data_IF_910411069123
#
_entry.id   IF_910411069123
#
_cell.length_a   1.000
_cell.length_b   1.000
_cell.length_c   1.000
_cell.angle_alpha   90.00
_cell.angle_beta   90.00
_cell.angle_gamma   90.00
#
_symmetry.space_group_name_H-M   'P 1'
#
loop_
_entity.id
_entity.type
_entity.pdbx_description
1 polymer ?
#
# COMPACT_ATOMS: atom_id res chain seq x y z
N UNK A 1 0.26 -19.86 38.07
CA UNK A 1 1.64 -19.92 37.49
C UNK A 1 3.00 -18.98 37.95
N UNK A 2 3.85 -19.43 38.14
CA UNK A 2 4.85 -17.91 38.47
C UNK A 2 5.07 -17.01 37.87
N UNK A 3 5.00 -15.87 38.29
CA UNK A 3 5.04 -14.75 37.52
C UNK A 3 6.44 -14.91 36.58
N UNK A 4 7.79 -15.35 37.31
CA UNK A 4 8.99 -15.10 37.44
C UNK A 4 9.09 -15.85 35.78
N UNK A 5 8.19 -17.05 35.45
CA UNK A 5 8.33 -17.99 34.22
C UNK A 5 7.89 -17.02 33.17
N UNK A 6 6.77 -16.45 33.47
CA UNK A 6 6.31 -15.37 32.03
C UNK A 6 7.24 -14.39 31.96
N UNK A 7 7.74 -13.58 32.59
CA UNK A 7 8.72 -12.60 32.32
C UNK A 7 10.14 -13.12 31.68
N UNK A 8 10.11 -14.53 31.93
CA UNK A 8 11.38 -15.01 31.34
C UNK A 8 11.12 -15.54 29.96
N UNK A 9 10.06 -15.75 29.69
CA UNK A 9 9.18 -16.39 28.19
C UNK A 9 9.19 -15.11 27.47
N UNK A 10 9.08 -14.38 28.10
CA UNK A 10 8.83 -12.94 27.45
C UNK A 10 9.93 -11.94 26.83
N UNK A 11 11.46 -12.39 28.31
CA UNK A 11 12.33 -11.82 27.69
C UNK A 11 13.40 -12.76 26.69
N UNK A 12 13.01 -13.99 26.23
CA UNK A 12 13.33 -14.62 25.44
C UNK A 12 12.66 -14.64 23.94
N UNK A 13 11.23 -14.27 24.27
CA UNK A 13 10.77 -13.51 22.81
C UNK A 13 11.27 -12.71 22.21
N UNK A 14 11.20 -12.08 23.01
CA UNK A 14 12.24 -10.39 22.54
C UNK A 14 13.48 -10.66 21.42
N UNK A 15 14.25 -11.78 22.55
CA UNK A 15 15.54 -11.58 22.03
C UNK A 15 15.59 -12.48 21.04
N UNK A 16 14.79 -13.56 20.41
CA UNK A 16 14.55 -14.11 19.63
C UNK A 16 13.59 -13.37 18.46
N UNK A 17 13.19 -12.06 18.75
CA UNK A 17 12.73 -11.66 17.50
C UNK A 17 10.59 -11.45 17.33
N UNK A 18 10.71 -12.90 17.89
CA UNK A 18 9.66 -12.80 18.10
C UNK A 18 7.97 -11.45 19.15
N UNK A 19 7.54 -11.03 18.45
CA UNK A 19 6.77 -9.78 18.90
C UNK A 19 5.43 -10.69 19.15
N UNK A 20 5.02 -11.13 18.18
CA UNK A 20 3.74 -11.92 18.73
C UNK A 20 3.65 -12.57 19.57
N UNK A 21 4.73 -13.45 19.92
CA UNK A 21 4.48 -14.48 21.06
C UNK A 21 4.88 -14.02 22.28
N UNK A 22 5.66 -12.24 22.70
CA UNK A 22 5.51 -11.58 23.58
C UNK A 22 4.88 -11.15 23.91
N UNK A 23 3.39 -10.55 22.34
CA UNK A 23 2.31 -10.03 22.97
C UNK A 23 1.28 -10.88 23.43
N UNK A 24 1.22 -11.97 23.08
CA UNK A 24 0.91 -13.04 23.75
C UNK A 24 0.88 -13.08 24.94
N UNK A 25 1.85 -13.44 25.47
CA UNK A 25 2.40 -13.52 27.01
C UNK A 25 1.59 -12.23 27.68
N UNK A 26 2.37 -11.50 26.85
CA UNK A 26 1.79 -10.33 28.14
C UNK A 26 0.77 -10.03 28.40
N UNK A 27 -0.46 -9.90 27.32
CA UNK A 27 -1.76 -10.38 27.35
C UNK A 27 -2.49 -11.48 28.78
N UNK A 28 -1.82 -12.50 28.64
CA UNK A 28 -2.07 -13.44 29.56
C UNK A 28 -1.39 -13.17 31.07
N UNK A 29 -0.46 -12.05 31.35
CA UNK A 29 -0.20 -11.61 31.96
C UNK A 29 -1.10 -10.59 33.00
N UNK A 30 -1.31 -9.47 32.05
CA UNK A 30 -2.35 -8.74 32.57
C UNK A 30 -3.83 -9.47 32.61
N UNK A 31 -4.31 -10.40 31.83
CA UNK A 31 -5.71 -11.08 32.13
C UNK A 31 -5.11 -11.94 33.46
N UNK A 32 -4.01 -12.49 33.68
CA UNK A 32 -4.08 -13.12 35.38
C UNK A 32 -4.23 -11.88 36.45
N UNK A 33 -3.97 -10.81 36.49
CA UNK A 33 -3.53 -9.92 37.53
C UNK A 33 -4.96 -9.08 37.05
N UNK A 34 -5.77 -8.86 36.17
CA UNK A 34 -7.19 -8.67 36.67
C UNK A 34 -7.92 -9.72 37.35
N UNK A 35 -7.65 -11.02 37.01
CA UNK A 35 -8.48 -11.85 37.84
C UNK A 35 -8.05 -11.68 39.47
N UNK A 36 -6.49 -11.63 39.81
CA UNK A 36 -6.01 -11.28 41.15
C UNK A 36 -6.77 -10.10 42.04
N UNK A 37 -7.52 -9.30 41.04
CA UNK A 37 -8.24 -8.10 41.50
C UNK A 37 -7.23 -6.88 41.58
N UNK A 38 -6.25 -7.02 40.79
CA UNK A 38 -5.20 -5.58 40.30
C UNK A 38 -5.84 -5.26 38.99
N UNK A 39 -6.92 -4.90 38.72
CA UNK A 39 -7.27 -4.36 37.72
C UNK A 39 -7.06 -2.95 37.51
N UNK A 40 -6.43 -2.38 37.94
CA UNK A 40 -6.01 -0.52 37.74
C UNK A 40 -4.29 -0.97 36.74
N UNK A 41 -3.27 -2.00 37.81
CA UNK A 41 -2.72 -2.40 36.90
C UNK A 41 -2.63 -3.35 35.43
N UNK A 42 -3.64 -4.25 35.82
CA UNK A 42 -3.93 -4.53 34.31
C UNK A 42 -4.44 -3.80 33.14
N UNK A 43 -5.01 -2.74 33.50
CA UNK A 43 -5.43 -1.91 32.65
C UNK A 43 -4.05 -1.13 31.88
N UNK A 44 -3.12 -0.83 32.71
CA UNK A 44 -2.04 -0.15 32.16
C UNK A 44 -1.18 -0.88 31.61
N UNK A 45 -1.54 -2.91 31.71
CA UNK A 45 -0.33 -2.83 31.49
C UNK A 45 -0.89 -3.51 29.92
N UNK A 46 -2.68 -4.04 29.50
CA UNK A 46 -3.03 -3.69 28.29
C UNK A 46 -2.92 -2.40 27.53
N UNK A 47 -2.97 -1.26 27.72
CA UNK A 47 -2.98 -0.14 27.59
C UNK A 47 -1.03 0.36 26.93
N UNK A 48 -0.39 -0.14 27.97
CA UNK A 48 1.37 -0.61 27.33
C UNK A 48 1.97 -1.53 26.34
N UNK A 49 0.70 -2.88 26.21
CA UNK A 49 0.75 -3.47 24.83
C UNK A 49 0.31 -3.18 24.07
N UNK A 50 -0.99 -2.47 24.19
CA UNK A 50 -1.75 -1.63 22.75
C UNK A 50 -0.71 -0.68 22.10
N UNK A 51 -0.39 0.08 23.18
CA UNK A 51 0.75 1.13 22.44
C UNK A 51 1.87 0.78 21.83
N UNK A 52 2.77 -0.36 22.64
CA UNK A 52 3.72 -0.83 21.91
C UNK A 52 3.51 -1.34 20.32
N UNK A 53 2.01 -2.53 20.56
CA UNK A 53 1.39 -3.05 19.18
C UNK A 53 1.52 -1.83 18.24
N UNK A 54 0.99 -0.79 18.47
CA UNK A 54 0.73 0.53 17.68
C UNK A 54 2.23 0.96 16.92
N UNK A 55 3.08 1.22 18.22
CA UNK A 55 4.16 2.13 17.79
C UNK A 55 5.46 1.54 17.03
N UNK A 56 5.54 -0.71 17.18
CA UNK A 56 5.80 -1.20 16.20
C UNK A 56 5.36 -2.01 15.14
N UNK A 57 4.39 -1.43 14.97
CA UNK A 57 4.00 -1.49 13.35
C UNK A 57 4.76 -0.28 12.67
N UNK A 58 5.65 -0.57 12.80
CA UNK A 58 5.47 0.28 10.68
C UNK A 58 4.37 0.16 10.17
N UNK A 59 3.58 1.00 9.84
CA UNK A 59 2.74 1.00 8.93
C UNK A 59 3.53 1.27 7.40
N UNK A 60 4.11 -0.02 7.03
CA UNK A 60 4.31 -0.81 5.94
C UNK A 60 2.90 -0.60 5.51
N UNK A 61 2.70 0.40 4.22
CA UNK A 61 1.53 0.08 3.56
C UNK A 61 1.60 -1.20 2.80
N UNK A 62 1.24 -2.07 3.89
CA UNK A 62 1.04 -3.65 3.43
C UNK A 62 0.20 -3.17 1.74
N UNK A 63 0.71 -3.00 0.86
CA UNK A 63 0.41 -2.44 -0.23
C UNK A 63 -1.30 -3.70 -0.18
N UNK A 64 -2.32 -3.02 0.01
CA UNK A 64 -3.27 -3.61 -0.21
C UNK A 64 -3.73 -4.57 -1.64
N UNK A 65 -3.02 -5.60 -2.13
CA UNK A 65 -3.61 -6.16 -2.98
C UNK A 65 -4.80 -6.25 -3.06
N UNK A 66 -5.11 -5.76 -3.37
CA UNK A 66 -6.46 -5.79 -4.06
C UNK A 66 -6.19 -6.75 -5.92
N UNK A 67 -5.38 -7.76 -5.16
CA UNK A 67 -5.59 -9.14 -5.93
C UNK A 67 -7.18 -9.54 -6.89
N UNK A 68 -7.62 -8.90 -7.57
CA UNK A 68 -8.81 -8.98 -8.41
C UNK A 68 -9.85 -8.20 -7.89
N UNK A 69 -10.42 -7.43 -8.79
CA UNK A 69 -11.94 -6.26 -8.61
C UNK A 69 -12.81 -7.36 -9.03
N UNK A 70 -13.29 -7.77 -7.38
CA UNK A 70 -14.55 -8.63 -6.84
C UNK A 70 -16.04 -7.63 -7.34
N UNK A 71 -16.48 -8.70 -7.65
CA UNK A 71 -18.11 -8.17 -8.70
C UNK A 71 -17.98 -7.43 -9.91
N UNK A 72 -18.92 -6.34 -10.13
CA UNK A 72 -19.57 -5.60 -10.90
C UNK A 72 -18.00 -4.75 -11.49
N UNK A 73 -16.81 -4.64 -10.82
CA UNK A 73 -15.92 -4.43 -11.80
C UNK A 73 -14.77 -5.44 -12.41
N UNK A 74 -15.83 -6.46 -12.29
CA UNK A 74 -14.54 -7.31 -13.13
C UNK A 74 -15.12 -7.27 -14.82
N UNK A 75 -13.86 -7.01 -15.33
CA UNK A 75 -13.86 -6.91 -16.97
C UNK A 75 -13.95 -5.46 -16.86
N UNK A 76 -13.80 -4.39 -15.83
CA UNK A 76 -14.09 -2.95 -16.11
C UNK A 76 -12.48 -2.99 -15.81
N UNK A 77 -11.64 -3.02 -14.86
CA UNK A 77 -10.73 -2.66 -14.29
C UNK A 77 -9.53 -4.51 -14.49
N UNK A 78 -8.38 -3.98 -15.22
CA UNK A 78 -7.22 -5.11 -15.75
C UNK A 78 -6.14 -5.08 -14.62
N UNK A 79 -5.85 -5.57 -13.71
CA UNK A 79 -4.93 -5.30 -12.85
C UNK A 79 -3.78 -6.08 -13.19
N UNK A 80 -2.63 -5.42 -13.58
CA UNK A 80 -1.32 -5.65 -14.24
C UNK A 80 -0.02 -5.50 -12.88
N UNK A 81 0.20 -6.27 -12.68
CA UNK A 81 2.34 -6.10 -12.52
C UNK A 81 2.90 -5.83 -13.59
N UNK A 82 3.50 -4.66 -13.51
CA UNK A 82 4.83 -4.21 -14.34
C UNK A 82 5.80 -5.29 -14.83
N UNK A 83 6.17 -5.72 -16.12
CA UNK A 83 7.43 -6.42 -16.24
C UNK A 83 8.36 -5.72 -16.76
N UNK A 84 7.80 -4.35 -17.65
CA UNK A 84 8.43 -3.38 -18.43
C UNK A 84 9.05 -2.41 -17.28
N UNK A 85 10.64 -2.03 -17.43
CA UNK A 85 10.69 -0.99 -17.35
C UNK A 85 11.45 0.23 -18.49
N UNK A 86 11.81 0.97 -17.66
CA UNK A 86 11.99 2.22 -18.74
C UNK A 86 13.25 1.81 -19.47
N UNK A 87 14.17 1.22 -19.24
CA UNK A 87 15.59 0.78 -20.06
C UNK A 87 14.94 -0.01 -21.02
N UNK A 88 13.86 -0.77 -21.39
CA UNK A 88 13.11 -1.67 -22.11
C UNK A 88 12.29 -0.60 -23.14
N UNK A 89 12.27 0.77 -23.24
CA UNK A 89 11.56 1.53 -23.86
C UNK A 89 12.31 2.66 -24.49
N UNK A 90 12.51 2.47 -25.70
CA UNK A 90 13.18 3.23 -26.89
C UNK A 90 12.14 4.65 -26.72
N UNK A 91 12.63 5.67 -26.47
CA UNK A 91 12.61 7.03 -25.85
C UNK A 91 13.05 7.95 -26.78
N UNK A 92 12.31 9.26 -27.49
CA UNK A 92 13.48 10.35 -27.90
C UNK A 92 13.74 11.42 -26.87
N UNK A 93 14.91 12.04 -27.30
CA UNK A 93 15.85 12.71 -26.03
C UNK A 93 14.48 13.75 -25.52
N UNK A 94 13.76 14.35 -26.32
CA UNK A 94 12.56 15.23 -25.28
C UNK A 94 11.66 15.04 -24.35
N UNK A 95 11.31 13.34 -25.15
CA UNK A 95 10.43 12.70 -24.17
C UNK A 95 10.72 11.46 -23.23
N UNK A 96 12.21 11.61 -22.89
CA UNK A 96 12.86 11.02 -22.20
C UNK A 96 12.86 11.98 -20.86
N UNK A 97 13.74 13.33 -21.18
CA UNK A 97 13.81 14.13 -20.37
C UNK A 97 12.21 14.73 -19.38
N UNK A 98 11.17 14.59 -20.09
CA UNK A 98 9.85 14.99 -19.54
C UNK A 98 9.38 14.37 -18.61
N UNK A 99 9.72 12.63 -19.35
CA UNK A 99 9.41 11.54 -17.97
C UNK A 99 10.37 11.66 -16.82
N UNK A 100 11.66 11.85 -17.37
CA UNK A 100 12.49 11.50 -15.75
C UNK A 100 12.15 12.52 -15.28
N UNK A 101 12.04 13.88 -15.77
CA UNK A 101 11.38 14.99 -14.37
C UNK A 101 9.98 14.66 -13.72
N UNK A 102 9.26 14.16 -14.47
CA UNK A 102 7.68 13.66 -13.99
C UNK A 102 8.23 12.35 -12.76
N UNK A 103 8.57 11.08 -13.24
CA UNK A 103 9.13 10.28 -12.15
C UNK A 103 10.05 10.86 -11.27
N UNK A 104 11.00 11.86 -11.54
CA UNK A 104 11.71 12.31 -10.16
C UNK A 104 10.55 13.41 -9.37
N UNK A 105 9.63 14.26 -9.94
CA UNK A 105 8.81 14.90 -9.16
C UNK A 105 7.97 13.81 -8.38
N UNK A 106 7.38 12.72 -8.79
CA UNK A 106 6.60 11.72 -8.07
C UNK A 106 7.46 10.77 -6.73
N UNK A 107 9.08 10.88 -7.58
CA UNK A 107 9.63 10.43 -6.09
C UNK A 107 9.85 11.14 -4.73
N UNK A 108 10.34 12.54 -5.16
CA UNK A 108 10.08 13.67 -4.19
C UNK A 108 8.81 14.34 -4.08
N UNK A 109 7.82 13.71 -4.08
CA UNK A 109 6.33 14.04 -4.01
C UNK A 109 6.33 14.95 -2.30
N UNK A 110 7.21 14.73 -1.71
CA UNK A 110 6.96 14.95 0.07
C UNK A 110 7.73 16.04 -0.05
N UNK A 111 8.54 16.76 -0.61
CA UNK A 111 9.38 17.62 -0.59
C UNK A 111 8.93 18.49 -1.19
N UNK A 112 7.82 18.30 -2.31
CA UNK A 112 7.36 19.14 -3.50
C UNK A 112 6.25 19.78 -2.37
N UNK A 113 5.51 18.80 -1.90
CA UNK A 113 4.26 19.38 -0.89
C UNK A 113 4.55 20.23 0.50
N UNK A 114 5.82 20.02 1.01
CA UNK A 114 6.60 20.86 1.83
C UNK A 114 6.90 21.99 1.22
N UNK A 115 6.76 22.93 0.09
CA UNK A 115 6.80 24.15 -0.79
C UNK A 115 5.69 24.35 -1.19
N UNK A 116 4.35 23.91 -1.10
CA UNK A 116 3.25 24.32 -1.53
C UNK A 116 3.29 23.90 -2.73
N UNK A 117 4.16 22.97 -4.03
CA UNK A 117 4.06 22.13 -4.86
C UNK A 117 3.18 21.16 -5.24
N UNK A 118 2.96 20.82 -6.47
CA UNK A 118 1.74 19.86 -6.66
C UNK A 118 2.37 19.22 -7.77
N UNK A 119 2.85 17.69 -7.50
CA UNK A 119 3.60 16.97 -8.56
C UNK A 119 2.30 16.48 -9.35
N UNK A 120 3.23 16.48 -10.84
CA UNK A 120 2.36 15.53 -11.99
C UNK A 120 1.46 14.66 -12.00
N UNK A 121 -0.08 14.89 -11.99
CA UNK A 121 -0.55 13.76 -11.56
C UNK A 121 -1.51 13.31 -13.15
N UNK A 122 -0.66 13.41 -14.45
CA UNK A 122 -1.28 13.28 -15.32
C UNK A 122 -0.74 13.38 -16.43
N UNK A 123 -0.52 12.32 -17.25
CA UNK A 123 0.46 11.87 -18.49
C UNK A 123 -0.98 11.81 -19.35
N UNK A 124 -0.27 11.96 -20.61
CA UNK A 124 -1.20 12.10 -21.94
C UNK A 124 -0.43 11.50 -23.24
N UNK A 125 -0.37 10.09 -23.73
CA UNK A 125 0.19 10.07 -24.82
C UNK A 125 -0.26 9.88 -26.37
N UNK A 126 0.12 10.42 -26.99
CA UNK A 126 -0.51 10.42 -28.29
C UNK A 126 0.44 10.24 -29.32
N UNK A 127 0.21 9.29 -30.21
CA UNK A 127 0.91 9.09 -31.53
C UNK A 127 0.34 7.86 -32.48
N UNK A 128 0.85 7.38 -33.43
CA UNK A 128 0.42 6.15 -33.64
C UNK A 128 0.10 4.92 -33.26
N UNK A 129 -0.60 3.84 -33.76
CA UNK A 129 -0.67 2.65 -33.49
C UNK A 129 0.44 2.17 -33.08
N UNK A 130 1.22 1.86 -32.20
CA UNK A 130 2.34 0.58 -32.18
C UNK A 130 3.86 1.28 -31.78
N UNK A 131 3.56 2.84 -31.51
CA UNK A 131 4.28 3.85 -30.62
C UNK A 131 5.18 3.14 -29.22
N UNK A 132 4.49 2.21 -28.72
CA UNK A 132 4.77 1.93 -27.41
C UNK A 132 4.34 2.92 -26.43
N UNK A 133 2.73 3.22 -26.51
CA UNK A 133 2.58 4.29 -25.15
C UNK A 133 1.72 3.57 -24.20
N UNK A 134 1.31 2.36 -24.15
CA UNK A 134 0.99 1.19 -23.55
C UNK A 134 2.11 0.75 -22.76
N UNK A 135 3.19 0.30 -23.42
CA UNK A 135 4.64 -0.07 -23.04
C UNK A 135 5.00 0.85 -22.08
N UNK A 136 5.13 2.12 -22.37
CA UNK A 136 5.91 3.28 -22.12
C UNK A 136 4.66 3.52 -20.60
N UNK A 137 3.44 3.10 -20.08
CA UNK A 137 2.47 3.53 -19.27
C UNK A 137 3.21 2.31 -18.02
N UNK A 138 3.15 1.26 -18.84
CA UNK A 138 3.47 0.12 -18.00
C UNK A 138 5.30 0.23 -17.00
N UNK A 139 5.90 0.95 -18.25
CA UNK A 139 7.57 0.94 -17.70
C UNK A 139 7.47 2.31 -16.49
N UNK A 140 6.55 3.08 -16.57
CA UNK A 140 6.25 3.97 -15.63
C UNK A 140 6.42 3.70 -14.16
N UNK A 141 5.09 2.70 -14.34
CA UNK A 141 4.85 1.62 -13.15
C UNK A 141 5.41 0.83 -12.52
N UNK A 142 6.52 0.50 -13.51
CA UNK A 142 7.48 -0.58 -12.83
C UNK A 142 8.85 0.25 -12.60
N UNK A 143 8.50 1.19 -13.20
CA UNK A 143 9.86 2.89 -12.18
C UNK A 143 9.38 2.96 -11.18
N UNK A 144 8.42 3.07 -10.53
CA UNK A 144 7.87 3.41 -9.43
C UNK A 144 7.40 1.98 -8.70
N UNK A 145 7.33 1.14 -8.70
CA UNK A 145 7.36 -0.14 -8.07
C UNK A 145 5.79 0.28 -7.47
N UNK A 146 4.57 0.65 -8.68
CA UNK A 146 3.38 0.78 -8.34
C UNK A 146 2.71 -0.34 -9.27
N UNK A 147 1.36 -0.75 -8.78
CA UNK A 147 0.91 -1.82 -9.28
C UNK A 147 0.12 -1.14 -10.36
N UNK A 148 -0.33 -1.59 -12.00
CA UNK A 148 -0.84 -0.98 -12.61
C UNK A 148 -2.25 -1.12 -13.15
N UNK A 149 -3.65 -0.39 -13.03
CA UNK A 149 -4.46 -0.67 -13.39
C UNK A 149 -5.06 -0.15 -14.76
N UNK A 150 -5.58 -1.23 -15.39
CA UNK A 150 -5.83 -0.23 -16.69
C UNK A 150 -7.51 -0.46 -16.88
N UNK A 151 -7.88 0.53 -17.42
CA UNK A 151 -10.11 0.73 -17.06
C UNK A 151 -9.70 0.62 -18.99
N UNK A 152 -10.62 -0.22 -19.33
CA UNK A 152 -11.15 -0.34 -20.98
C UNK A 152 -12.62 0.30 -20.97
N UNK A 153 -11.96 1.34 -21.99
CA UNK A 153 -13.52 2.80 -21.62
C UNK A 153 -14.83 2.07 -22.60
N UNK A 154 -14.58 0.86 -23.89
CA UNK A 154 -15.41 -0.06 -23.93
C UNK A 154 -16.34 -0.56 -23.30
N UNK A 155 -15.93 -1.07 -22.06
CA UNK A 155 -16.56 -1.52 -21.16
C UNK A 155 -17.60 -0.70 -20.04
N UNK A 156 -17.21 0.69 -20.21
CA UNK A 156 -17.75 1.55 -19.30
C UNK A 156 -19.26 2.24 -20.49
N UNK A 157 -18.70 2.07 -21.71
CA UNK A 157 -20.04 2.57 -22.34
C UNK A 157 -21.17 2.18 -22.27
N UNK A 158 -21.76 2.18 -21.53
CA UNK A 158 -23.46 1.32 -21.87
C UNK A 158 -24.32 1.94 -22.77
N UNK A 159 -25.36 1.16 -22.82
CA UNK A 159 -26.64 1.95 -23.45
C UNK A 159 -27.42 2.52 -22.92
N UNK A 160 -27.47 2.67 -21.69
CA UNK A 160 -28.43 2.89 -20.32
C UNK A 160 -27.65 4.20 -19.90
N UNK A 161 -28.81 5.53 -20.00
CA UNK A 161 -28.10 6.99 -19.29
C UNK A 161 -27.93 6.42 -17.96
N UNK A 162 -26.69 6.81 -17.17
CA UNK A 162 -26.20 7.10 -15.76
C UNK A 162 -25.25 5.80 -15.27
N UNK A 163 -25.63 4.78 -16.01
CA UNK A 163 -24.63 3.52 -15.83
C UNK A 163 -23.31 3.83 -15.50
N UNK A 164 -22.29 4.62 -16.78
CA UNK A 164 -21.10 4.93 -16.68
C UNK A 164 -20.38 5.83 -16.01
N UNK A 165 -21.46 6.60 -15.27
CA UNK A 165 -20.87 7.80 -14.11
C UNK A 165 -20.88 7.08 -12.89
N UNK A 166 -22.29 5.94 -13.01
CA UNK A 166 -22.27 4.86 -11.27
C UNK A 166 -20.83 3.85 -11.18
N UNK A 167 -20.86 3.33 -12.19
CA UNK A 167 -19.22 2.44 -12.46
C UNK A 167 -18.24 3.33 -12.35
N UNK A 168 -17.82 4.14 -12.72
CA UNK A 168 -17.15 5.31 -12.81
C UNK A 168 -16.70 5.51 -11.34
N UNK A 169 -18.04 5.66 -10.14
CA UNK A 169 -17.72 5.95 -8.59
C UNK A 169 -17.59 4.65 -8.02
N UNK A 170 -17.55 3.78 -8.49
CA UNK A 170 -17.02 2.19 -7.72
C UNK A 170 -15.21 1.97 -7.54
N UNK A 171 -14.38 2.87 -8.75
CA UNK A 171 -13.20 2.51 -8.99
C UNK A 171 -12.52 4.18 -8.41
#
# INVERSE_FOLDING_TARGET
MSNAKQILAMLRSRAEGDDAQFYSIALQVAASEARQGHRDTANELRSAVDAARGAGGVKASIPVSFAAPRGDLEGLLDYRDPVVDLQDVVLSASVSERLNGMLLQQRKRDWLREHGKVPSRSLLFVGPPGSGKTMTAEAIAGELKLPLFIIRLETLITRYMGETAAKLRLV
#
